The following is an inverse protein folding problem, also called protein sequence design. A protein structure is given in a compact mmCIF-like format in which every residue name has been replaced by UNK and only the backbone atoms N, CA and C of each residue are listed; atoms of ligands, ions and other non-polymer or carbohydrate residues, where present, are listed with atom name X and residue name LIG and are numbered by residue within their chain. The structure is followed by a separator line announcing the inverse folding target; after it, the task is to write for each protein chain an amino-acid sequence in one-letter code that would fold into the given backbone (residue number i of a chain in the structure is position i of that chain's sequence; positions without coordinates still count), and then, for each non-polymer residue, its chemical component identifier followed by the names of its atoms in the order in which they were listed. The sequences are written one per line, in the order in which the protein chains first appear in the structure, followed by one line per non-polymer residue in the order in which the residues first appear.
data_IF_575202324299
#
_entry.id   IF_575202324299
#
_cell.length_a   1.000
_cell.length_b   1.000
_cell.length_c   1.000
_cell.angle_alpha   90.00
_cell.angle_beta   90.00
_cell.angle_gamma   90.00
#
_symmetry.space_group_name_H-M   'P 1'
#
loop_
_entity.id
_entity.type
_entity.pdbx_description
1 polymer ?
#
# COMPACT_ATOMS: atom_id res chain seq x y z
N UNK A 1 13.99 -5.92 13.78
CA UNK A 1 13.34 -5.17 13.93
C UNK A 1 13.04 -4.02 14.47
N UNK A 2 13.02 -4.23 16.08
CA UNK A 2 12.92 -3.22 17.09
C UNK A 2 13.75 -2.30 16.69
N UNK A 3 15.34 -2.06 16.26
CA UNK A 3 16.06 -1.74 15.72
C UNK A 3 15.56 -0.66 14.80
N UNK A 4 15.22 -0.83 13.69
CA UNK A 4 15.04 -0.12 12.37
C UNK A 4 13.20 0.86 12.75
N UNK A 5 12.30 0.65 13.77
CA UNK A 5 11.96 1.16 14.33
C UNK A 5 11.98 2.60 15.23
N UNK A 6 13.29 2.16 16.03
CA UNK A 6 13.87 3.24 17.17
C UNK A 6 14.56 4.36 15.79
N UNK A 7 15.39 3.56 14.78
CA UNK A 7 16.27 4.53 13.64
C UNK A 7 15.44 5.69 12.75
N UNK A 8 13.94 4.95 13.16
CA UNK A 8 13.19 5.73 11.86
C UNK A 8 12.31 6.62 13.12
N UNK A 9 12.56 6.76 13.53
CA UNK A 9 11.47 7.54 14.85
C UNK A 9 10.07 7.01 15.27
N UNK A 10 9.65 6.09 14.66
CA UNK A 10 8.60 5.43 14.60
C UNK A 10 8.03 4.89 16.26
N UNK A 11 9.04 4.76 17.04
CA UNK A 11 8.59 4.55 18.29
C UNK A 11 8.97 2.53 18.54
N UNK A 12 8.79 2.14 19.86
CA UNK A 12 9.49 0.91 20.14
C UNK A 12 8.63 -0.56 19.78
N UNK A 13 7.52 -0.49 19.07
CA UNK A 13 6.15 -1.00 19.19
C UNK A 13 6.27 -1.81 17.84
N UNK A 14 6.94 -2.49 16.94
CA UNK A 14 7.16 -2.88 15.52
C UNK A 14 5.57 -3.85 15.08
N UNK A 15 5.30 -4.57 15.91
CA UNK A 15 4.35 -5.08 15.74
C UNK A 15 3.26 -4.23 15.21
N UNK A 16 2.47 -3.22 16.31
CA UNK A 16 1.65 -2.09 15.84
C UNK A 16 2.11 -1.22 14.00
N UNK A 17 3.37 -1.05 13.86
CA UNK A 17 3.58 -0.37 12.78
C UNK A 17 3.38 -1.51 11.61
N UNK A 18 3.94 -2.56 11.68
CA UNK A 18 3.51 -3.95 10.98
C UNK A 18 2.12 -3.76 10.68
N UNK A 19 0.83 -3.93 11.75
CA UNK A 19 -0.03 -4.23 11.66
C UNK A 19 -0.67 -3.34 10.63
N UNK A 20 -0.33 -1.72 11.33
CA UNK A 20 -0.60 -0.09 10.99
C UNK A 20 -0.55 -0.29 9.22
N UNK A 21 0.49 -0.89 8.86
CA UNK A 21 0.96 -1.35 7.41
C UNK A 21 0.36 -2.21 6.69
N UNK A 22 0.02 -3.21 7.12
CA UNK A 22 -1.07 -4.73 6.91
C UNK A 22 -2.27 -3.98 6.48
N UNK A 23 -3.09 -2.74 6.78
CA UNK A 23 -4.00 -2.16 6.39
C UNK A 23 -4.00 -1.97 4.94
N UNK A 24 -2.88 -1.59 4.20
CA UNK A 24 -2.98 -1.37 3.06
C UNK A 24 -3.19 -2.83 2.52
N UNK A 25 -4.17 -2.46 1.39
CA UNK A 25 -4.58 -3.76 0.62
C UNK A 25 -4.39 -3.39 -0.92
N UNK A 26 -3.90 -4.41 -1.56
CA UNK A 26 -4.60 -4.54 -3.03
C UNK A 26 -5.93 -5.38 -3.30
N UNK A 27 -6.87 -4.39 -4.29
CA UNK A 27 -8.24 -4.36 -4.70
C UNK A 27 -8.32 -4.52 -6.00
N UNK A 28 -9.51 -5.57 -6.46
CA UNK A 28 -9.86 -5.20 -7.79
C UNK A 28 -11.06 -4.22 -8.24
N UNK A 29 -10.95 -3.49 -8.98
CA UNK A 29 -11.78 -2.59 -9.62
C UNK A 29 -12.21 -3.01 -11.27
N UNK A 30 -13.40 -4.06 -10.70
CA UNK A 30 -13.98 -3.87 -12.36
C UNK A 30 -15.03 -2.77 -12.56
N UNK A 31 -14.59 -2.35 -13.94
CA UNK A 31 -15.22 -1.00 -14.45
C UNK A 31 -15.85 -1.79 -15.93
N UNK A 32 -17.12 -1.68 -15.69
CA UNK A 32 -18.31 -1.89 -17.09
C UNK A 32 -17.89 -1.11 -17.73
N UNK A 33 -17.76 -1.52 -18.86
CA UNK A 33 -17.71 -0.75 -20.54
C UNK A 33 -19.31 -0.58 -21.06
N UNK A 34 -19.23 0.57 -21.67
CA UNK A 34 -20.96 0.32 -22.69
C UNK A 34 -20.83 -0.61 -23.96
N UNK A 35 -19.37 -1.50 -24.08
CA UNK A 35 -19.07 -2.55 -25.57
C UNK A 35 -19.23 -4.01 -24.66
N UNK A 36 -19.88 -4.08 -23.19
CA UNK A 36 -20.22 -5.12 -22.94
C UNK A 36 -18.70 -5.71 -22.02
N UNK A 37 -17.73 -5.44 -22.45
CA UNK A 37 -15.96 -5.64 -22.05
C UNK A 37 -16.37 -5.09 -20.20
N UNK A 38 -15.47 -6.17 -19.38
CA UNK A 38 -15.13 -5.06 -18.39
C UNK A 38 -13.60 -4.99 -18.10
N UNK A 39 -13.24 -4.00 -17.85
CA UNK A 39 -11.75 -3.68 -17.32
C UNK A 39 -11.38 -3.94 -15.64
N UNK A 40 -10.76 -4.44 -15.21
CA UNK A 40 -9.47 -4.76 -14.26
C UNK A 40 -8.67 -4.50 -13.72
N UNK A 41 -8.92 -3.57 -12.92
CA UNK A 41 -7.89 -2.57 -12.32
C UNK A 41 -7.24 -3.33 -10.76
N UNK A 42 -6.01 -3.19 -10.64
CA UNK A 42 -5.44 -3.82 -9.46
C UNK A 42 -4.94 -2.48 -9.01
N UNK A 43 -5.54 -2.02 -7.70
CA UNK A 43 -5.68 -1.04 -7.09
C UNK A 43 -5.22 -0.91 -5.68
N UNK A 44 -4.24 0.00 -5.09
CA UNK A 44 -3.73 -0.41 -3.60
C UNK A 44 -4.84 0.87 -2.99
N UNK A 45 -5.31 0.38 -1.99
CA UNK A 45 -5.84 0.81 -0.75
C UNK A 45 -5.45 2.45 -0.85
N UNK A 46 -6.01 3.31 -0.52
CA UNK A 46 -5.32 5.26 -0.52
C UNK A 46 -5.04 5.08 1.56
N UNK A 47 -3.99 4.84 1.34
CA UNK A 47 -3.31 5.01 2.60
C UNK A 47 -4.01 6.09 3.73
N UNK A 48 -4.31 5.80 4.77
CA UNK A 48 -5.06 6.85 5.94
C UNK A 48 -3.80 8.28 5.81
N UNK A 49 -3.70 8.78 7.11
CA UNK A 49 -2.83 10.18 6.96
C UNK A 49 -1.89 9.38 8.35
N UNK A 50 -2.51 8.40 9.25
CA UNK A 50 -1.17 7.80 10.01
C UNK A 50 -0.30 6.72 9.15
N UNK A 51 -0.64 6.06 8.33
CA UNK A 51 0.12 5.28 7.54
C UNK A 51 0.92 5.82 6.65
N UNK A 52 0.54 7.32 5.90
CA UNK A 52 1.00 7.89 4.66
C UNK A 52 2.81 8.26 5.93
N UNK A 53 2.53 9.05 7.20
CA UNK A 53 3.29 9.30 8.20
C UNK A 53 4.42 8.26 7.85
N UNK A 54 3.66 7.24 8.52
CA UNK A 54 4.85 5.48 8.94
C UNK A 54 5.46 5.20 7.22
N UNK A 55 4.97 5.30 6.49
CA UNK A 55 5.52 5.24 4.86
C UNK A 55 6.22 6.47 4.48
N UNK A 56 6.25 7.47 4.39
CA UNK A 56 7.39 8.47 4.58
C UNK A 56 8.52 8.46 5.74
N UNK A 57 8.12 7.71 6.76
CA UNK A 57 9.47 7.43 7.70
C UNK A 57 10.19 6.78 7.23
N UNK A 58 9.96 5.51 6.63
CA UNK A 58 9.79 4.22 5.89
C UNK A 58 10.64 4.41 4.43
N UNK A 59 10.50 5.61 3.88
CA UNK A 59 10.77 5.98 2.42
C UNK A 59 10.25 5.12 1.03
N UNK A 60 9.09 4.69 2.24
CA UNK A 60 8.01 3.90 0.46
C UNK A 60 7.28 4.68 -0.07
N UNK A 61 7.54 4.71 -1.66
CA UNK A 61 6.09 5.17 -1.92
C UNK A 61 5.03 4.07 -2.81
N UNK A 62 4.41 4.31 -2.31
CA UNK A 62 2.43 3.10 -2.64
C UNK A 62 2.08 3.74 -4.28
N UNK A 63 2.34 3.27 -5.32
CA UNK A 63 1.38 3.17 -6.91
C UNK A 63 0.03 3.45 -6.24
N UNK A 64 -0.70 4.42 -7.12
CA UNK A 64 -2.07 3.92 -6.78
C UNK A 64 -2.66 2.50 -7.64
N UNK A 65 -1.90 2.20 -8.24
CA UNK A 65 -2.46 0.85 -9.33
C UNK A 65 -1.23 -0.25 -9.51
N UNK A 66 -1.71 -1.14 -9.03
CA UNK A 66 -0.18 -2.11 -9.61
C UNK A 66 -0.36 -2.73 -11.40
N UNK A 67 0.52 -2.31 -12.34
CA UNK A 67 0.42 -2.51 -13.75
C UNK A 67 0.59 -4.09 -13.70
N UNK A 68 0.59 -4.97 -14.15
CA UNK A 68 1.09 -6.22 -14.74
C UNK A 68 2.22 -5.92 -15.04
N UNK A 69 3.05 -6.58 -14.09
CA UNK A 69 4.56 -6.66 -14.66
C UNK A 69 4.39 -8.01 -15.94
N UNK A 70 4.54 -7.63 -17.19
CA UNK A 70 4.56 -8.64 -18.41
C UNK A 70 5.51 -8.39 -19.03
N UNK A 71 6.55 -8.04 -18.64
CA UNK A 71 8.10 -8.23 -19.07
C UNK A 71 8.89 -9.55 -18.22
N UNK A 72 8.61 -10.68 -18.51
CA UNK A 72 9.64 -11.75 -18.48
C UNK A 72 9.24 -12.34 -19.64
#
# INVERSE_FOLDING_TARGET
MSQLCKSKNLGNEPRKVLDDIARIQVCDVILPTKAGTEIKLRCVTKPDKHQNILLHHLGLQLPARLTQNSDL
#
